data_IF_029117688436
#
_entry.id   IF_029117688436
#
_cell.length_a   1.000
_cell.length_b   1.000
_cell.length_c   1.000
_cell.angle_alpha   90.00
_cell.angle_beta   90.00
_cell.angle_gamma   90.00
#
_symmetry.space_group_name_H-M   'P 1'
#
loop_
_entity.id
_entity.type
_entity.pdbx_description
1 polymer ?
#
# COMPACT_ATOMS: atom_id res chain seq x y z
N UNK A 1 23.09 -7.89 -14.70
CA UNK A 1 24.05 -9.04 -13.36
C UNK A 1 22.72 -9.32 -12.34
N UNK A 2 22.29 -10.52 -12.91
CA UNK A 2 20.67 -10.76 -12.19
C UNK A 2 20.69 -11.49 -10.94
N UNK A 3 22.09 -11.45 -10.66
CA UNK A 3 22.29 -11.67 -8.80
C UNK A 3 22.95 -10.88 -8.20
N UNK A 4 22.39 -10.63 -7.12
CA UNK A 4 22.89 -9.72 -6.14
C UNK A 4 22.93 -9.89 -4.83
N UNK A 5 23.87 -10.08 -3.53
CA UNK A 5 23.91 -10.49 -2.34
C UNK A 5 23.92 -8.89 -1.78
N UNK A 6 23.10 -8.96 -1.03
CA UNK A 6 22.70 -7.39 -0.22
C UNK A 6 22.65 -7.45 1.42
N UNK A 7 23.14 -6.97 1.90
CA UNK A 7 23.57 -6.99 3.25
C UNK A 7 21.91 -6.46 4.38
N UNK A 8 20.75 -6.13 3.53
CA UNK A 8 19.66 -6.50 3.72
C UNK A 8 18.59 -7.28 3.36
N UNK A 9 18.88 -7.72 2.25
CA UNK A 9 17.96 -8.32 1.45
C UNK A 9 18.40 -10.30 1.24
N UNK A 10 19.55 -10.10 1.50
CA UNK A 10 20.26 -11.50 1.01
C UNK A 10 20.66 -12.12 0.01
N UNK A 11 20.90 -12.93 -0.55
CA UNK A 11 20.80 -13.39 -2.03
C UNK A 11 19.85 -13.25 -2.71
N UNK A 12 19.61 -12.24 -3.79
CA UNK A 12 18.41 -12.11 -4.52
C UNK A 12 19.20 -12.98 -5.99
N UNK A 13 17.95 -13.14 -6.78
CA UNK A 13 17.81 -14.16 -8.10
C UNK A 13 16.97 -14.01 -8.78
N UNK A 14 17.24 -12.97 -9.85
CA UNK A 14 16.00 -12.47 -11.25
C UNK A 14 15.91 -13.80 -12.20
N UNK A 15 17.23 -14.67 -12.52
CA UNK A 15 17.76 -15.72 -13.31
C UNK A 15 16.39 -16.60 -13.92
N UNK A 16 15.44 -16.75 -12.64
CA UNK A 16 14.61 -18.02 -13.13
C UNK A 16 13.05 -17.28 -12.76
N UNK A 17 12.98 -15.93 -12.99
CA UNK A 17 11.68 -14.82 -13.08
C UNK A 17 11.54 -14.54 -14.41
N UNK A 18 10.59 -13.59 -15.03
CA UNK A 18 9.83 -13.43 -16.19
C UNK A 18 10.83 -12.11 -16.56
N UNK A 19 10.74 -12.32 -18.22
CA UNK A 19 11.35 -10.84 -18.50
C UNK A 19 9.82 -9.57 -18.35
N UNK A 20 8.53 -10.44 -18.81
CA UNK A 20 7.46 -10.05 -18.93
C UNK A 20 6.45 -9.67 -18.13
N UNK A 21 7.03 -10.01 -16.79
CA UNK A 21 5.95 -10.04 -15.89
C UNK A 21 7.03 -10.19 -14.48
N UNK A 22 6.81 -9.03 -13.17
CA UNK A 22 7.30 -8.74 -12.21
C UNK A 22 6.85 -9.85 -11.50
N UNK A 23 7.74 -10.79 -10.95
CA UNK A 23 7.30 -11.92 -9.79
C UNK A 23 8.59 -11.19 -8.06
N UNK A 24 8.18 -11.75 -7.21
CA UNK A 24 8.26 -11.62 -6.00
C UNK A 24 9.63 -12.42 -5.91
N UNK A 25 10.78 -11.68 -5.38
CA UNK A 25 12.48 -11.88 -5.48
C UNK A 25 12.70 -11.89 -3.72
N UNK A 26 11.55 -11.01 -3.02
CA UNK A 26 12.16 -11.14 -1.63
C UNK A 26 11.01 -10.83 -1.08
N UNK A 27 10.82 -11.41 0.22
CA UNK A 27 9.95 -10.99 1.20
C UNK A 27 9.80 -11.04 2.62
N UNK A 28 9.44 -10.45 3.39
CA UNK A 28 9.46 -10.23 5.06
C UNK A 28 8.27 -9.61 5.70
N UNK A 29 7.78 -10.20 6.51
CA UNK A 29 6.72 -9.52 7.94
C UNK A 29 7.42 -8.74 8.48
N UNK A 30 6.65 -7.32 8.88
CA UNK A 30 6.82 -6.36 9.70
C UNK A 30 5.67 -6.38 10.29
N UNK A 31 6.19 -6.05 11.82
CA UNK A 31 5.10 -5.51 12.83
C UNK A 31 4.70 -4.23 13.20
N UNK A 32 3.91 -3.32 12.61
CA UNK A 32 3.26 -2.32 13.32
C UNK A 32 2.56 -2.38 14.13
N UNK A 33 2.15 -1.31 14.90
CA UNK A 33 1.33 -1.41 16.01
C UNK A 33 0.10 -1.66 15.89
N UNK A 34 -0.17 -1.60 15.01
CA UNK A 34 -2.02 -2.27 14.66
C UNK A 34 -1.93 -3.18 13.42
N UNK A 35 -1.20 -3.74 12.96
CA UNK A 35 -0.91 -4.89 12.04
C UNK A 35 0.17 -5.71 11.80
N UNK A 36 0.18 -6.59 10.87
CA UNK A 36 1.52 -7.36 10.61
C UNK A 36 1.27 -7.08 9.28
N UNK A 37 2.29 -6.34 8.49
CA UNK A 37 2.06 -6.06 7.07
C UNK A 37 3.52 -6.71 6.80
N UNK A 38 2.82 -7.64 5.52
CA UNK A 38 4.34 -7.97 4.41
C UNK A 38 4.79 -7.31 3.35
N UNK A 39 6.02 -7.33 3.31
CA UNK A 39 6.55 -6.30 2.48
C UNK A 39 7.20 -7.48 1.56
N UNK A 40 6.99 -6.88 0.06
CA UNK A 40 7.85 -7.94 -0.82
C UNK A 40 8.91 -6.71 -1.94
N UNK A 41 9.55 -7.74 -2.29
CA UNK A 41 10.39 -6.83 -3.12
C UNK A 41 9.87 -7.76 -4.78
N UNK A 42 10.17 -6.89 -5.59
CA UNK A 42 8.96 -7.01 -7.19
C UNK A 42 10.17 -6.99 -8.14
N UNK A 43 10.52 -7.54 -9.12
CA UNK A 43 11.41 -7.65 -10.22
C UNK A 43 10.94 -8.57 -11.63
N UNK A 44 11.69 -8.01 -12.35
CA UNK A 44 11.90 -8.48 -13.47
C UNK A 44 13.21 -9.22 -14.04
N UNK A 45 13.53 -10.16 -14.91
CA UNK A 45 14.80 -10.48 -14.96
C UNK A 45 16.11 -10.01 -15.84
N UNK A 46 15.12 -8.88 -16.91
CA UNK A 46 15.63 -7.55 -17.73
C UNK A 46 16.10 -6.80 -17.12
N UNK A 47 15.68 -6.52 -16.32
CA UNK A 47 16.34 -4.59 -14.84
C UNK A 47 17.05 -5.41 -13.90
N UNK A 48 18.82 -4.87 -14.30
CA UNK A 48 19.32 -4.75 -13.24
C UNK A 48 19.01 -4.64 -12.21
N UNK A 49 18.98 -5.15 -11.04
CA UNK A 49 19.17 -4.61 -9.41
C UNK A 49 20.15 -3.66 -9.19
N UNK A 50 20.07 -2.12 -8.58
CA UNK A 50 20.88 -1.16 -7.96
C UNK A 50 20.77 -1.36 -6.73
N UNK A 51 22.33 -1.64 -6.29
CA UNK A 51 22.32 -1.59 -4.70
C UNK A 51 22.21 -0.49 -3.81
N UNK A 52 22.43 0.65 -4.67
CA UNK A 52 22.26 1.92 -3.77
C UNK A 52 21.04 2.06 -3.86
N UNK A 53 20.08 1.92 -4.89
CA UNK A 53 18.57 1.76 -4.80
C UNK A 53 18.31 1.12 -3.95
N UNK A 54 18.47 -0.24 -4.04
CA UNK A 54 18.12 -1.21 -2.86
C UNK A 54 18.04 -1.18 -1.60
N UNK A 55 19.53 0.20 -0.94
CA UNK A 55 20.13 0.76 -0.22
C UNK A 55 18.57 1.32 1.03
N UNK A 56 18.11 2.06 -0.22
CA UNK A 56 16.96 3.60 -0.21
C UNK A 56 16.17 2.76 0.28
N UNK A 57 15.41 1.43 -0.44
CA UNK A 57 14.30 0.60 -0.02
C UNK A 57 14.68 0.15 1.60
N UNK A 58 15.66 -0.72 1.68
CA UNK A 58 16.33 -1.11 3.06
C UNK A 58 16.46 0.01 4.27
N UNK A 59 16.78 1.32 3.94
CA UNK A 59 16.30 2.50 4.69
C UNK A 59 15.65 2.48 5.10
N UNK A 60 14.38 2.51 4.10
CA UNK A 60 12.54 3.02 3.97
C UNK A 60 12.33 1.88 5.17
N UNK A 61 12.48 0.44 4.97
CA UNK A 61 11.81 -0.47 5.58
C UNK A 61 12.15 0.05 7.41
N UNK A 62 13.75 -0.10 7.43
CA UNK A 62 14.03 -0.08 8.98
C UNK A 62 13.30 1.64 9.42
N UNK A 63 12.68 2.60 8.82
CA UNK A 63 12.00 3.84 9.36
C UNK A 63 10.61 3.21 8.54
N UNK A 64 9.62 2.04 8.71
CA UNK A 64 8.36 1.92 8.28
C UNK A 64 7.11 2.62 9.31
N UNK A 65 7.34 2.50 10.12
CA UNK A 65 6.94 3.50 11.16
C UNK A 65 5.88 5.57 10.57
N UNK A 66 7.29 5.80 10.20
CA UNK A 66 7.53 6.69 9.69
C UNK A 66 6.86 7.37 8.16
N UNK A 67 7.43 6.07 7.69
CA UNK A 67 6.64 6.23 5.89
C UNK A 67 5.01 5.98 6.21
N UNK A 68 4.77 4.86 7.55
CA UNK A 68 3.02 4.27 7.56
C UNK A 68 2.80 6.21 7.81
N UNK A 69 3.23 6.42 8.73
CA UNK A 69 2.46 8.15 9.29
C UNK A 69 2.57 9.10 8.40
N UNK A 70 3.32 8.60 7.19
CA UNK A 70 3.32 9.87 5.64
C UNK A 70 2.21 9.41 5.44
N UNK A 71 2.11 8.07 4.93
CA UNK A 71 0.86 8.01 4.12
C UNK A 71 -0.46 7.86 4.60
N UNK A 72 -0.25 7.88 6.04
CA UNK A 72 -1.97 8.32 6.62
C UNK A 72 -1.87 9.49 6.42
N UNK A 73 -1.04 10.02 6.58
CA UNK A 73 -1.56 11.81 6.01
C UNK A 73 -1.77 12.50 4.73
N UNK A 74 -0.85 11.75 3.65
CA UNK A 74 -1.74 12.08 2.65
C UNK A 74 -3.15 10.88 2.56
N UNK A 75 -3.27 10.07 2.90
CA UNK A 75 -4.37 9.51 2.51
C UNK A 75 -5.38 10.30 2.82
N UNK A 76 -5.53 10.80 4.30
CA UNK A 76 -5.96 12.29 4.74
C UNK A 76 -6.40 12.99 3.89
N UNK A 77 -5.05 13.96 3.44
CA UNK A 77 -5.45 14.90 2.25
C UNK A 77 -6.32 14.71 1.09
N UNK A 78 -6.43 13.42 0.59
CA UNK A 78 -6.48 12.78 -0.83
C UNK A 78 -8.66 12.43 -0.41
N UNK A 79 -8.06 12.02 1.03
CA UNK A 79 -10.17 12.15 1.53
C UNK A 79 -10.56 13.58 1.83
N UNK A 80 -10.28 14.63 2.16
CA UNK A 80 -10.55 15.56 2.13
C UNK A 80 -11.14 16.54 0.95
N UNK A 81 -10.43 16.32 0.47
CA UNK A 81 -10.82 16.95 -1.64
C UNK A 81 -11.64 15.56 -2.04
N UNK A 82 -11.64 14.48 -1.80
CA UNK A 82 -12.82 13.41 -2.50
C UNK A 82 -13.52 12.30 -1.74
N UNK A 83 -14.65 12.29 -1.18
CA UNK A 83 -14.99 11.95 -0.06
C UNK A 83 -15.72 10.74 -0.64
N UNK A 84 -15.73 9.85 -2.19
CA UNK A 84 -16.16 9.19 -2.44
C UNK A 84 -15.91 7.66 -2.09
N UNK A 85 -14.22 7.41 -1.66
CA UNK A 85 -14.05 6.41 -0.59
C UNK A 85 -14.86 6.01 0.79
N UNK A 86 -14.93 7.05 1.16
CA UNK A 86 -15.50 7.14 2.91
C UNK A 86 -17.32 6.71 2.40
N UNK A 87 -17.86 7.26 1.50
CA UNK A 87 -19.36 7.33 1.11
C UNK A 87 -19.66 5.81 0.55
N UNK A 88 -18.47 5.34 -0.36
CA UNK A 88 -18.84 3.51 -0.58
C UNK A 88 -18.90 2.98 0.28
N UNK A 89 -17.42 3.04 1.53
CA UNK A 89 -17.72 2.38 2.56
C UNK A 89 -18.57 2.07 3.82
N UNK A 90 -19.24 3.46 4.10
CA UNK A 90 -19.72 3.95 4.95
C UNK A 90 -21.44 3.91 4.33
N UNK A 91 -22.01 4.17 3.31
CA UNK A 91 -23.53 3.92 2.91
C UNK A 91 -23.26 2.87 2.07
N UNK A 92 -22.70 2.46 0.71
CA UNK A 92 -22.76 1.92 -0.60
C UNK A 92 -22.61 0.13 -0.32
N UNK A 93 -21.69 -0.04 0.76
CA UNK A 93 -21.49 -1.41 0.94
C UNK A 93 -22.31 -1.81 2.13
N UNK A 94 -23.00 -1.25 3.23
CA UNK A 94 -23.95 -1.75 3.93
C UNK A 94 -25.02 -2.08 3.35
N UNK A 95 -25.62 -0.74 2.20
CA UNK A 95 -26.97 -0.96 1.88
C UNK A 95 -26.82 -2.65 0.97
N UNK A 96 -25.41 -2.76 0.12
CA UNK A 96 -25.61 -4.14 -0.50
C UNK A 96 -25.76 -5.33 0.57
N UNK A 97 -24.67 -5.10 1.76
CA UNK A 97 -24.60 -6.47 2.74
C UNK A 97 -25.31 -5.97 3.70
N UNK A 98 -26.36 -5.97 4.15
CA UNK A 98 -27.68 -5.43 5.17
C UNK A 98 -27.63 -6.10 6.10
N UNK A 99 -27.44 -7.52 6.30
CA UNK A 99 -27.15 -8.29 7.23
C UNK A 99 -25.45 -8.48 8.12
N UNK A 100 -24.87 -7.67 7.24
CA UNK A 100 -23.26 -7.66 8.10
C UNK A 100 -23.71 -6.97 9.83
N UNK A 101 -22.31 -7.22 10.71
CA UNK A 101 -22.13 -6.47 11.58
C UNK A 101 -21.92 -5.19 11.03
N UNK A 102 -22.13 -3.65 10.75
CA UNK A 102 -22.09 -3.20 11.12
C UNK A 102 -21.82 -1.99 12.05
N UNK A 103 -21.70 -2.29 13.64
CA UNK A 103 -21.53 -1.62 14.77
C UNK A 103 -20.33 -0.60 14.81
N UNK A 104 -19.17 -0.86 13.93
CA UNK A 104 -17.92 -0.48 13.91
C UNK A 104 -18.13 1.20 13.12
N UNK A 105 -19.60 0.81 12.02
CA UNK A 105 -19.94 2.58 11.31
C UNK A 105 -20.63 3.51 12.50
N UNK A 106 -21.16 2.59 13.15
CA UNK A 106 -22.18 3.64 13.85
C UNK A 106 -20.75 4.34 15.08
N UNK A 107 -19.35 4.04 15.05
CA UNK A 107 -18.35 4.50 15.88
C UNK A 107 -18.11 5.85 15.02
N UNK A 108 -17.91 5.54 14.08
CA UNK A 108 -17.53 6.80 12.69
C UNK A 108 -18.58 7.52 12.21
N UNK A 109 -19.73 7.24 12.42
CA UNK A 109 -21.10 7.83 12.15
C UNK A 109 -22.39 7.77 13.45
N UNK A 110 -22.04 8.14 15.13
CA UNK A 110 -22.82 8.16 15.43
C UNK A 110 -23.84 8.49 15.35
N UNK A 111 -24.47 9.66 14.34
CA UNK A 111 -25.27 9.91 14.09
C UNK A 111 -26.23 9.81 12.57
N UNK A 112 -25.36 9.04 11.89
CA UNK A 112 -25.77 8.19 10.80
C UNK A 112 -25.55 9.31 9.71
N UNK A 113 -24.73 10.39 9.69
CA UNK A 113 -24.98 11.39 8.97
C UNK A 113 -23.19 11.09 8.46
N UNK A 114 -22.64 10.89 7.25
CA UNK A 114 -21.70 10.30 6.64
C UNK A 114 -20.58 11.88 6.45
N UNK A 115 -21.15 13.34 6.22
CA UNK A 115 -20.14 14.26 6.37
C UNK A 115 -20.10 14.45 7.64
N UNK A 116 -20.15 14.02 8.80
CA UNK A 116 -19.93 14.22 10.32
C UNK A 116 -18.71 13.20 10.36
N UNK A 117 -18.11 12.38 9.28
CA UNK A 117 -17.09 11.87 9.80
C UNK A 117 -16.11 12.03 9.64
N UNK A 118 -15.05 12.25 11.08
CA UNK A 118 -14.10 12.60 11.27
C UNK A 118 -12.73 11.77 10.15
N UNK A 119 -12.36 12.63 9.47
CA UNK A 119 -11.34 11.97 8.52
C UNK A 119 -10.17 11.05 9.03
N UNK A 120 -9.70 11.85 10.16
CA UNK A 120 -8.71 11.26 11.18
C UNK A 120 -8.91 10.01 11.81
N UNK A 121 -10.02 9.85 12.26
CA UNK A 121 -10.53 8.41 12.72
C UNK A 121 -10.82 7.50 11.66
N UNK A 122 -11.04 7.62 10.69
CA UNK A 122 -12.04 6.68 9.37
C UNK A 122 -10.08 6.30 9.25
N UNK A 123 -9.16 7.49 8.65
CA UNK A 123 -7.66 7.16 8.31
C UNK A 123 -7.08 5.82 9.15
N UNK A 124 -7.55 6.31 10.84
CA UNK A 124 -6.81 5.55 12.07
C UNK A 124 -7.66 3.77 11.85
N UNK A 125 -8.64 3.92 11.53
CA UNK A 125 -9.49 2.58 11.56
C UNK A 125 -9.07 2.09 9.88
N UNK A 126 -8.48 2.18 8.94
CA UNK A 126 -7.73 1.46 7.89
C UNK A 126 -6.60 1.27 8.63
N UNK A 127 -6.67 -0.24 7.62
CA UNK A 127 -5.74 -0.94 7.94
C UNK A 127 -4.81 -1.03 6.66
N UNK A 128 -3.22 -1.53 6.94
CA UNK A 128 -1.86 -1.60 6.22
C UNK A 128 -1.54 -2.81 5.46
N UNK A 129 -2.26 -3.67 4.73
CA UNK A 129 -2.12 -4.61 4.16
C UNK A 129 -1.06 -5.13 3.32
N UNK A 130 -0.73 -4.25 2.65
CA UNK A 130 0.71 -5.05 1.88
C UNK A 130 1.88 -3.97 1.78
N UNK A 131 2.78 -4.02 1.45
CA UNK A 131 3.78 -3.17 0.45
C UNK A 131 4.69 -3.86 -0.37
N UNK A 132 4.31 -3.08 -1.53
CA UNK A 132 5.60 -3.62 -2.23
C UNK A 132 6.32 -2.51 -2.79
N UNK A 133 7.87 -3.01 -3.02
CA UNK A 133 8.71 -2.45 -3.57
C UNK A 133 9.10 -2.98 -4.65
N UNK A 134 9.11 -1.92 -5.86
CA UNK A 134 9.17 -2.30 -7.30
C UNK A 134 10.06 -1.95 -7.85
N UNK A 135 11.36 -2.99 -8.34
CA UNK A 135 12.79 -2.99 -9.06
C UNK A 135 12.64 -1.73 -10.22
N UNK A 136 11.79 -2.88 -11.18
CA UNK A 136 11.06 -2.44 -12.29
C UNK A 136 9.60 -1.98 -11.98
N UNK A 137 9.22 -1.85 -13.76
CA UNK A 137 8.11 -0.94 -13.65
C UNK A 137 7.09 -2.25 -13.50
N UNK A 138 5.41 -2.19 -12.32
CA UNK A 138 4.77 -2.99 -12.50
C UNK A 138 4.14 -3.70 -14.29
N UNK A 139 4.08 -5.04 -14.33
CA UNK A 139 3.15 -5.09 -15.69
C UNK A 139 2.11 -3.49 -15.79
N UNK A 140 2.27 -3.63 -17.01
CA UNK A 140 1.92 -2.12 -18.04
C UNK A 140 0.01 -1.93 -17.46
N UNK A 141 -0.67 -2.87 -17.18
CA UNK A 141 -1.98 -2.87 -16.73
C UNK A 141 -2.02 -2.44 -14.73
N UNK A 142 -1.55 -2.45 -13.99
CA UNK A 142 -1.44 -3.05 -12.96
C UNK A 142 -1.24 -1.06 -12.49
N UNK A 143 -0.48 -0.01 -12.93
CA UNK A 143 -0.77 0.95 -12.34
C UNK A 143 0.05 2.32 -13.45
N UNK A 144 -1.06 2.97 -13.80
CA UNK A 144 -0.67 4.17 -14.41
C UNK A 144 -0.27 5.08 -13.56
N UNK A 145 1.28 5.68 -13.76
CA UNK A 145 2.26 6.36 -13.45
C UNK A 145 3.22 5.91 -12.46
N UNK A 146 3.20 4.84 -12.16
CA UNK A 146 4.35 3.83 -11.70
C UNK A 146 6.02 3.61 -12.30
N UNK A 147 6.69 4.80 -11.56
CA UNK A 147 8.07 4.80 -12.65
C UNK A 147 8.58 3.68 -11.81
N UNK A 148 9.91 2.66 -12.11
CA UNK A 148 10.97 2.02 -11.29
C UNK A 148 11.50 2.60 -10.22
N UNK A 149 11.67 1.47 -8.91
CA UNK A 149 11.92 1.69 -7.67
C UNK A 149 10.93 2.79 -6.70
N UNK A 150 9.56 2.24 -7.05
CA UNK A 150 8.23 3.05 -6.53
C UNK A 150 8.34 1.93 -5.27
N UNK A 151 7.85 2.17 -3.88
CA UNK A 151 7.55 1.92 -2.66
C UNK A 151 5.88 2.14 -3.08
N UNK A 152 4.95 1.09 -3.17
CA UNK A 152 2.89 1.07 -3.07
C UNK A 152 3.01 0.32 -1.73
N UNK A 153 2.16 1.01 -0.69
CA UNK A 153 1.24 0.26 0.47
C UNK A 153 0.23 0.96 0.19
N UNK A 154 -0.53 -0.32 0.24
CA UNK A 154 -1.89 -0.62 0.23
C UNK A 154 -2.74 -0.55 1.62
N UNK A 155 -4.01 0.58 1.52
CA UNK A 155 -4.61 0.59 2.36
C UNK A 155 -5.92 0.09 2.40
N UNK A 156 -6.24 -0.01 3.27
CA UNK A 156 -7.76 -1.10 3.32
C UNK A 156 -8.90 -0.51 4.56
N UNK A 157 -10.07 -0.78 4.16
CA UNK A 157 -10.76 -0.44 4.85
C UNK A 157 -12.09 -1.95 4.92
N UNK A 158 -11.83 -2.28 6.08
CA UNK A 158 -13.09 -3.19 6.31
C UNK A 158 -12.73 -4.32 5.23
N UNK A 159 -11.47 -5.23 5.55
CA UNK A 159 -11.45 -6.32 4.26
C UNK A 159 -11.85 -7.56 4.11
N UNK A 160 -12.89 -7.52 5.38
CA UNK A 160 -13.53 -8.57 5.08
C UNK A 160 -14.91 -8.61 4.41
N UNK A 161 -14.83 -7.23 3.84
CA UNK A 161 -16.21 -7.16 2.71
C UNK A 161 -16.35 -6.07 1.70
N UNK A 162 -14.75 -5.79 1.42
CA UNK A 162 -14.38 -4.76 0.80
C UNK A 162 -13.06 -5.30 -0.37
N UNK A 163 -12.84 -5.00 -1.10
CA UNK A 163 -10.92 -5.50 -1.82
C UNK A 163 -10.88 -3.95 -2.33
N UNK A 164 -11.29 -2.75 -1.99
CA UNK A 164 -11.13 -1.56 -2.29
C UNK A 164 -9.72 -1.07 -1.33
N UNK A 165 -8.91 -0.84 -2.25
CA UNK A 165 -7.71 -0.24 -1.88
C UNK A 165 -7.23 1.51 -2.08
N UNK A 166 -6.73 1.79 -1.15
CA UNK A 166 -6.12 3.25 -1.24
C UNK A 166 -4.81 2.71 -1.52
N UNK A 167 -3.62 2.92 -2.48
CA UNK A 167 -2.62 2.27 -2.70
C UNK A 167 -1.98 4.40 -2.92
N UNK A 168 -1.10 3.91 -1.61
CA UNK A 168 -0.32 5.37 -1.38
C UNK A 168 1.04 4.86 -2.41
N UNK A 169 2.06 5.67 -3.01
CA UNK A 169 2.89 5.73 -3.55
C UNK A 169 3.93 6.46 -3.36
N UNK A 170 5.41 6.02 -2.81
CA UNK A 170 6.59 6.97 -2.77
C UNK A 170 7.67 6.61 -4.14
N UNK A 171 8.52 6.86 -4.15
CA UNK A 171 9.55 7.01 -4.40
C UNK A 171 10.27 5.95 -3.60
N UNK A 172 11.53 5.13 -3.92
CA UNK A 172 12.69 4.15 -3.31
C UNK A 172 13.20 5.07 -2.18
N UNK A 173 13.27 6.55 -2.19
CA UNK A 173 13.88 7.46 -1.15
C UNK A 173 12.67 7.77 -0.40
N UNK A 174 11.32 7.60 -0.16
CA UNK A 174 10.10 8.01 0.88
C UNK A 174 9.55 9.29 0.09
N UNK A 175 10.09 9.63 -0.88
CA UNK A 175 9.18 11.00 -1.40
C UNK A 175 7.47 10.58 -2.25
N UNK A 176 6.69 11.20 -1.20
CA UNK A 176 5.44 11.08 -1.88
C UNK A 176 4.94 11.08 -3.39
N UNK A 177 4.19 10.69 -3.94
CA UNK A 177 3.77 10.16 -5.15
C UNK A 177 2.09 10.97 -5.36
N UNK A 178 1.67 9.55 -5.07
CA UNK A 178 0.46 10.08 -5.23
C UNK A 178 -0.41 8.86 -4.04
N UNK A 179 -1.45 9.02 -4.21
CA UNK A 179 -2.79 7.86 -3.70
C UNK A 179 -3.91 7.80 -5.08
N UNK A 180 -4.05 6.18 -5.09
CA UNK A 180 -5.08 5.57 -5.98
C UNK A 180 -5.75 4.86 -5.44
N UNK A 181 -7.38 5.30 -5.35
CA UNK A 181 -8.13 4.32 -5.42
C UNK A 181 -8.02 3.27 -6.13
N UNK A 182 -7.75 2.38 -5.69
CA UNK A 182 -7.76 0.90 -6.97
C UNK A 182 -8.58 -0.25 -6.35
N UNK A 183 -8.85 -1.27 -7.27
CA UNK A 183 -9.89 -2.71 -6.68
C UNK A 183 -8.80 -4.24 -7.11
#
# INVERSE_FOLDING_TARGET
MNKIDHSYFGALNTDAISHDYADVVWHKEFSLTRDNVQAKLWATSDKPMDAHRLDAFASRLKHLSELDMTARQQIGRYLEADWDFIEFHLIEIPEQIPHHDWSFIKTLMPFGDVTTVNIADFVLAMRLQNISLYVCQPDLWLSDGVEEYTIVMDYVFSPEVSDQILAVKFTETGEFVTVSWES
#
